data_IF_110964806074
#
_entry.id   IF_110964806074
#
_cell.length_a   1.000
_cell.length_b   1.000
_cell.length_c   1.000
_cell.angle_alpha   90.00
_cell.angle_beta   90.00
_cell.angle_gamma   90.00
#
_symmetry.space_group_name_H-M   'P 1'
#
loop_
_entity.id
_entity.type
_entity.pdbx_description
1 polymer ?
#
# COMPACT_ATOMS: atom_id res chain seq x y z
N UNK A 1 19.53 -4.51 -7.88
CA UNK A 1 18.36 -3.93 -7.01
C UNK A 1 17.29 -5.49 -7.28
N UNK A 2 16.80 -6.06 -8.14
CA UNK A 2 16.26 -7.77 -7.93
C UNK A 2 16.55 -8.39 -6.92
N UNK A 3 17.63 -9.10 -6.19
CA UNK A 3 18.34 -9.95 -5.72
C UNK A 3 17.76 -8.94 -4.02
N UNK A 4 17.79 -7.91 -3.65
CA UNK A 4 17.48 -7.04 -2.68
C UNK A 4 15.68 -7.02 -2.19
N UNK A 5 14.85 -6.98 -3.21
CA UNK A 5 13.58 -7.04 -3.50
C UNK A 5 13.13 -8.41 -3.43
N UNK A 6 13.42 -9.10 -3.46
CA UNK A 6 13.60 -10.86 -3.53
C UNK A 6 13.66 -10.96 -2.24
N UNK A 7 14.69 -10.97 -1.42
CA UNK A 7 15.44 -11.13 -0.08
C UNK A 7 14.32 -10.75 0.61
N UNK A 8 13.91 -9.40 0.34
CA UNK A 8 13.06 -8.61 1.49
C UNK A 8 11.46 -9.01 1.01
N UNK A 9 11.27 -9.45 -0.15
CA UNK A 9 9.70 -10.14 -0.51
C UNK A 9 8.68 -9.89 0.29
N UNK A 10 8.86 -10.34 1.69
CA UNK A 10 7.65 -10.55 2.29
C UNK A 10 7.50 -9.09 3.51
N UNK A 11 8.69 -8.39 3.54
CA UNK A 11 8.74 -6.88 4.00
C UNK A 11 7.55 -6.06 2.96
N UNK A 12 7.89 -5.94 1.75
CA UNK A 12 7.50 -4.94 0.86
C UNK A 12 5.76 -6.01 0.82
N UNK A 13 5.33 -7.16 1.25
CA UNK A 13 4.20 -7.63 1.01
C UNK A 13 3.29 -6.79 2.24
N UNK A 14 4.32 -7.17 3.65
CA UNK A 14 3.53 -6.72 4.95
C UNK A 14 3.34 -4.99 4.65
N UNK A 15 4.06 -3.91 3.78
CA UNK A 15 4.34 -2.90 4.15
C UNK A 15 3.13 -2.68 3.31
N UNK A 16 2.64 -3.30 1.85
CA UNK A 16 1.95 -2.74 0.96
C UNK A 16 0.39 -3.17 1.71
N UNK A 17 0.57 -4.37 2.57
CA UNK A 17 -1.13 -4.36 3.35
C UNK A 17 -1.11 -3.18 4.51
N UNK A 18 -0.06 -2.92 5.20
CA UNK A 18 -0.55 -1.86 6.27
C UNK A 18 -1.00 -0.67 5.45
N UNK A 19 -0.28 -0.15 3.82
CA UNK A 19 -1.02 1.02 3.43
C UNK A 19 -1.91 0.77 3.33
N UNK A 20 -2.40 -0.21 2.62
CA UNK A 20 -3.80 -0.31 2.63
C UNK A 20 -5.09 -0.49 3.68
N UNK A 21 -4.71 -0.85 4.38
CA UNK A 21 -5.54 -0.90 5.90
C UNK A 21 -5.58 0.49 6.07
N UNK A 22 -4.62 1.31 6.23
CA UNK A 22 -4.19 2.48 6.85
C UNK A 22 -5.01 3.87 6.19
N UNK A 23 -4.98 3.51 4.62
CA UNK A 23 -5.79 4.03 3.78
C UNK A 23 -7.34 3.89 4.21
N UNK A 24 -7.60 2.49 3.77
CA UNK A 24 -8.97 2.47 4.08
C UNK A 24 -9.98 2.53 5.40
N UNK A 25 -8.99 2.53 6.30
CA UNK A 25 -9.15 2.79 7.66
C UNK A 25 -9.29 4.19 7.52
N UNK A 26 -8.88 5.26 7.01
CA UNK A 26 -8.89 6.64 7.12
C UNK A 26 -10.26 6.91 6.01
N UNK A 27 -10.36 6.13 5.12
CA UNK A 27 -11.46 6.66 4.14
C UNK A 27 -12.59 6.29 5.13
N UNK A 28 -12.97 5.38 5.97
CA UNK A 28 -13.64 4.60 6.68
C UNK A 28 -14.08 5.98 7.38
N UNK A 29 -12.82 6.56 8.15
CA UNK A 29 -13.47 6.93 9.21
C UNK A 29 -13.58 8.91 9.01
N UNK A 30 -13.29 8.99 7.95
CA UNK A 30 -12.90 10.58 7.45
C UNK A 30 -13.80 10.74 5.99
N UNK A 31 -14.42 9.60 6.05
CA UNK A 31 -15.53 9.99 4.71
C UNK A 31 -16.33 11.46 4.71
N UNK A 32 -16.15 11.76 3.91
CA UNK A 32 -16.99 13.79 3.70
C UNK A 32 -16.39 14.29 3.85
N UNK A 33 -14.90 14.11 4.64
CA UNK A 33 -13.65 14.95 5.11
C UNK A 33 -12.84 15.44 4.51
N UNK A 34 -12.75 16.23 3.50
CA UNK A 34 -11.67 16.77 2.78
C UNK A 34 -10.24 17.42 4.01
N UNK A 35 -9.04 16.75 4.13
CA UNK A 35 -8.25 16.66 2.90
C UNK A 35 -8.00 15.17 2.95
N UNK A 36 -8.51 14.58 4.12
CA UNK A 36 -8.24 13.34 5.09
C UNK A 36 -8.60 12.15 4.48
N UNK A 37 -9.95 12.00 3.26
CA UNK A 37 -10.61 11.38 2.50
C UNK A 37 -9.64 11.57 1.04
N UNK A 38 -9.09 12.03 0.72
CA UNK A 38 -7.84 12.16 0.01
C UNK A 38 -6.29 11.48 -0.15
N UNK A 39 -6.19 12.02 1.49
CA UNK A 39 -4.76 11.25 1.78
C UNK A 39 -5.07 9.73 2.31
N UNK A 40 -5.69 9.30 2.50
CA UNK A 40 -6.77 7.88 2.74
C UNK A 40 -6.77 6.94 0.96
N UNK A 41 -7.17 7.75 0.30
CA UNK A 41 -7.29 7.67 -1.06
C UNK A 41 -5.95 7.61 -1.94
N UNK A 42 -4.84 8.12 -1.56
CA UNK A 42 -3.34 8.40 -1.57
C UNK A 42 -2.61 7.12 -1.26
N UNK A 43 -3.12 6.83 -0.02
CA UNK A 43 -2.50 5.68 0.69
C UNK A 43 -2.91 4.22 0.37
N UNK A 44 -3.96 3.80 -0.16
CA UNK A 44 -4.64 3.41 -0.67
C UNK A 44 -3.99 2.99 -2.18
N UNK A 45 -3.49 3.52 -2.68
CA UNK A 45 -3.12 3.76 -3.89
C UNK A 45 -1.90 3.15 -4.29
N UNK A 46 -0.91 4.03 -3.10
CA UNK A 46 0.75 3.83 -2.76
C UNK A 46 0.26 1.93 -2.54
N UNK A 47 -0.62 1.65 -1.49
CA UNK A 47 -0.24 0.21 -0.88
C UNK A 47 -0.53 -0.70 -2.15
N UNK A 48 -1.73 -0.63 -3.13
CA UNK A 48 -1.94 -1.61 -4.43
C UNK A 48 -1.06 -1.61 -4.93
N UNK A 49 0.03 -0.50 -5.18
CA UNK A 49 1.22 0.06 -6.00
C UNK A 49 1.90 -1.12 -5.75
N UNK A 50 2.57 -0.86 -4.62
CA UNK A 50 3.19 -1.95 -3.93
C UNK A 50 2.85 -3.20 -3.81
N UNK A 51 1.96 -3.57 -3.64
CA UNK A 51 1.38 -5.07 -3.72
C UNK A 51 1.58 -5.34 -5.38
N UNK A 52 1.23 -4.84 -6.35
CA UNK A 52 1.29 -4.71 -8.00
C UNK A 52 3.14 -5.11 -8.03
N UNK A 53 3.98 -4.39 -7.38
CA UNK A 53 5.00 -4.30 -7.63
C UNK A 53 5.60 -5.74 -7.25
N UNK A 54 4.88 -5.99 -6.09
CA UNK A 54 5.52 -7.32 -5.35
C UNK A 54 5.19 -8.79 -6.52
N UNK A 55 3.64 -8.67 -6.78
CA UNK A 55 3.32 -9.72 -7.85
C UNK A 55 3.87 -9.57 -9.09
N UNK A 56 4.79 -8.31 -9.52
CA UNK A 56 5.41 -8.20 -10.82
C UNK A 56 7.04 -8.94 -10.80
N UNK A 57 6.93 -9.42 -9.36
CA UNK A 57 8.52 -9.75 -9.10
C UNK A 57 8.46 -11.34 -8.95
N UNK A 58 8.37 -11.73 -10.25
CA UNK A 58 8.33 -13.10 -11.07
C UNK A 58 10.17 -13.43 -11.07
N UNK A 59 10.03 -14.63 -10.33
CA UNK A 59 11.72 -15.50 -10.13
C UNK A 59 12.05 -15.39 -11.69
#
# INVERSE_FOLDING_TARGET
MKRFFYRNRNLVLVLGILLLISGALMGYLFYGTEPHETYGGILCGLGFGVLLIYFSIKD
#
